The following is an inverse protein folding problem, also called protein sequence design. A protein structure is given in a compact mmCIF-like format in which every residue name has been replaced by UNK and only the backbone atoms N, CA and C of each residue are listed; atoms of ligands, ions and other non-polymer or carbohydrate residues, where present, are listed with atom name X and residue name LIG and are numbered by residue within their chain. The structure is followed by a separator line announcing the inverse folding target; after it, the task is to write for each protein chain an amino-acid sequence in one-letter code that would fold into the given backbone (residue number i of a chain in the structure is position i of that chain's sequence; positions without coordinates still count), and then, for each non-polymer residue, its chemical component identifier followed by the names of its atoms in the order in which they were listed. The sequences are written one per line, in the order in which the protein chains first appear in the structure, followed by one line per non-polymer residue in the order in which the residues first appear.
data_IF_968498416811
#
_entry.id   IF_968498416811
#
_cell.length_a   1.000
_cell.length_b   1.000
_cell.length_c   1.000
_cell.angle_alpha   90.00
_cell.angle_beta   90.00
_cell.angle_gamma   90.00
#
_symmetry.space_group_name_H-M   'P 1'
#
loop_
_entity.id
_entity.type
_entity.pdbx_description
1 polymer ?
#
# COMPACT_ATOMS: atom_id res chain seq x y z
N UNK A 1 -17.25 34.57 25.46
CA UNK A 1 -17.37 34.36 24.44
C UNK A 1 -17.95 32.70 23.82
N UNK A 2 -19.23 33.06 23.36
CA UNK A 2 -20.48 32.32 23.04
C UNK A 2 -19.67 31.09 22.01
N UNK A 3 -20.27 29.80 22.95
CA UNK A 3 -20.37 28.54 22.20
C UNK A 3 -21.58 28.98 20.68
N UNK A 4 -21.66 28.06 19.75
CA UNK A 4 -22.66 28.15 18.43
C UNK A 4 -22.39 26.69 17.93
N UNK A 5 -22.66 25.69 17.41
CA UNK A 5 -23.86 25.61 17.47
C UNK A 5 -24.31 23.63 16.53
N UNK A 6 -25.29 22.91 16.22
CA UNK A 6 -26.65 23.20 16.33
C UNK A 6 -27.26 22.01 16.00
N UNK A 7 -28.16 21.13 16.61
CA UNK A 7 -29.09 19.84 16.99
C UNK A 7 -30.22 19.84 16.22
N UNK A 8 -30.69 18.60 15.33
CA UNK A 8 -31.51 18.38 15.30
C UNK A 8 -32.00 17.73 13.33
N UNK A 9 -32.79 17.16 13.32
CA UNK A 9 -33.58 15.95 13.81
C UNK A 9 -34.33 14.87 12.15
N UNK A 10 -34.63 13.23 12.61
CA UNK A 10 -35.32 12.85 11.94
C UNK A 10 -37.01 12.82 11.84
N UNK A 11 -37.59 12.76 10.83
CA UNK A 11 -39.12 12.64 10.32
C UNK A 11 -39.27 11.57 10.32
N UNK A 12 -40.14 10.26 10.53
CA UNK A 12 -41.04 9.11 9.23
C UNK A 12 -41.89 10.20 9.73
N UNK A 13 -43.00 9.67 8.25
CA UNK A 13 -44.56 9.87 8.27
C UNK A 13 -44.85 8.38 6.90
N UNK A 14 -45.75 7.38 8.04
CA UNK A 14 -46.59 6.53 6.75
C UNK A 14 -47.89 6.67 6.71
N UNK A 15 -48.17 6.75 5.16
CA UNK A 15 -49.43 6.04 5.36
C UNK A 15 -50.77 6.91 4.82
N UNK A 16 -51.80 6.82 3.54
CA UNK A 16 -52.39 6.45 3.23
C UNK A 16 -53.17 6.47 1.77
N UNK A 17 -53.81 5.51 1.47
CA UNK A 17 -54.62 5.24 -0.21
C UNK A 17 -55.22 6.00 -0.44
N UNK A 18 -56.31 6.40 -1.51
CA UNK A 18 -57.26 5.57 -2.07
C UNK A 18 -57.59 6.07 -3.86
N UNK A 19 -58.36 4.74 -4.04
CA UNK A 19 -58.54 4.45 -5.87
C UNK A 19 -59.18 5.96 -6.21
N UNK A 20 -59.40 5.92 -7.47
CA UNK A 20 -60.18 6.42 -8.37
C UNK A 20 -60.24 5.47 -9.84
N UNK A 21 -61.03 4.75 -10.08
CA UNK A 21 -62.09 4.05 -11.58
C UNK A 21 -62.17 5.49 -12.40
N UNK A 22 -61.52 5.72 -13.58
CA UNK A 22 -62.57 6.20 -14.54
C UNK A 22 -61.70 6.20 -16.21
N UNK A 23 -62.22 5.46 -17.18
CA UNK A 23 -62.06 6.26 -18.26
C UNK A 23 -60.83 6.18 -19.30
N UNK A 24 -60.80 5.11 -19.75
CA UNK A 24 -59.87 5.10 -20.91
C UNK A 24 -60.09 5.85 -22.03
N UNK A 25 -59.42 6.81 -22.68
CA UNK A 25 -59.66 7.25 -23.78
C UNK A 25 -58.81 8.04 -24.43
N UNK A 26 -58.02 7.17 -25.23
CA UNK A 26 -56.80 7.98 -25.66
C UNK A 26 -56.44 9.13 -26.45
N UNK A 27 -56.10 10.02 -25.59
CA UNK A 27 -55.10 11.07 -25.79
C UNK A 27 -54.09 11.25 -25.11
N UNK A 28 -52.66 10.77 -26.92
CA UNK A 28 -51.52 11.10 -26.16
C UNK A 28 -50.80 12.40 -25.92
N UNK A 29 -51.10 12.98 -25.18
CA UNK A 29 -50.44 14.09 -24.89
C UNK A 29 -48.99 14.07 -24.28
N UNK A 30 -47.53 14.06 -25.06
CA UNK A 30 -46.94 14.21 -24.22
C UNK A 30 -46.45 15.15 -23.01
N UNK A 31 -46.84 15.14 -22.63
CA UNK A 31 -46.58 15.89 -21.10
C UNK A 31 -44.61 16.07 -20.89
N UNK A 32 -43.78 17.19 -21.19
CA UNK A 32 -42.47 16.83 -20.95
C UNK A 32 -42.22 17.04 -19.05
N UNK A 33 -40.89 15.98 -19.08
CA UNK A 33 -41.14 16.09 -18.01
C UNK A 33 -39.85 16.59 -17.53
N UNK A 34 -40.10 17.71 -16.37
CA UNK A 34 -39.41 18.67 -16.18
C UNK A 34 -37.80 17.84 -15.48
N UNK A 35 -37.08 18.00 -16.23
CA UNK A 35 -35.83 17.64 -16.46
C UNK A 35 -35.48 18.73 -14.76
N UNK A 36 -35.55 18.13 -13.67
CA UNK A 36 -34.60 18.69 -12.71
C UNK A 36 -33.42 18.74 -12.37
N UNK A 37 -32.77 18.98 -13.41
CA UNK A 37 -31.26 19.58 -13.75
C UNK A 37 -30.64 20.39 -11.92
N UNK A 38 -30.76 19.83 -11.31
CA UNK A 38 -30.36 20.73 -9.87
C UNK A 38 -29.98 19.91 -8.95
N UNK A 39 -28.54 19.42 -8.95
CA UNK A 39 -27.55 19.03 -7.87
C UNK A 39 -26.96 17.62 -8.69
N UNK A 40 -26.30 17.48 -9.69
CA UNK A 40 -25.61 16.38 -9.89
C UNK A 40 -23.93 17.14 -9.29
N UNK A 41 -24.19 16.72 -7.83
CA UNK A 41 -22.98 16.96 -6.84
C UNK A 41 -21.62 16.28 -7.85
N UNK A 42 -20.78 16.43 -8.16
CA UNK A 42 -19.81 15.83 -8.75
C UNK A 42 -19.51 14.41 -8.13
N UNK A 43 -20.12 13.41 -9.00
CA UNK A 43 -19.38 12.08 -8.54
C UNK A 43 -17.78 11.98 -8.63
N UNK A 44 -16.98 12.12 -8.04
CA UNK A 44 -15.83 11.58 -8.20
C UNK A 44 -15.59 10.68 -8.51
N UNK A 45 -14.92 10.69 -9.75
CA UNK A 45 -14.67 9.27 -10.26
C UNK A 45 -13.58 8.49 -9.10
N UNK A 46 -14.45 7.18 -9.28
CA UNK A 46 -14.00 6.25 -8.72
C UNK A 46 -12.59 5.47 -8.58
N UNK A 47 -11.84 6.12 -9.69
CA UNK A 47 -10.70 5.88 -9.63
C UNK A 47 -9.67 6.79 -8.17
N UNK A 48 -9.74 7.85 -7.89
CA UNK A 48 -9.18 8.65 -7.42
C UNK A 48 -9.58 8.65 -6.01
N UNK A 49 -11.09 8.38 -5.54
CA UNK A 49 -11.24 7.87 -4.55
C UNK A 49 -10.74 6.29 -4.17
N UNK A 50 -10.62 5.62 -4.93
CA UNK A 50 -9.99 4.01 -5.25
C UNK A 50 -9.14 4.31 -4.68
N UNK A 51 -7.73 5.11 -5.01
CA UNK A 51 -6.31 5.46 -5.50
C UNK A 51 -6.29 5.48 -3.85
N UNK A 52 -7.29 6.73 -3.08
CA UNK A 52 -7.11 7.49 -1.92
C UNK A 52 -7.11 6.45 -1.00
N UNK A 53 -8.05 5.05 -1.18
CA UNK A 53 -8.13 4.30 -0.45
C UNK A 53 -7.43 2.99 -0.68
N UNK A 54 -6.44 2.95 -1.32
CA UNK A 54 -5.36 2.21 -1.55
C UNK A 54 -4.27 2.47 -0.47
N UNK A 55 -3.90 4.10 -0.80
CA UNK A 55 -2.96 4.14 0.51
C UNK A 55 -3.22 4.37 1.95
N UNK A 56 -4.24 3.91 2.01
CA UNK A 56 -4.66 3.67 3.12
C UNK A 56 -4.61 2.37 3.71
N UNK A 57 -4.30 1.58 2.82
CA UNK A 57 -4.50 -0.47 3.06
C UNK A 57 -3.44 -0.48 4.09
N UNK A 58 -3.57 -1.31 5.22
CA UNK A 58 -2.75 -1.74 6.32
C UNK A 58 -1.27 -2.43 5.70
N UNK A 59 -0.30 -1.88 5.60
CA UNK A 59 0.70 -3.32 5.00
C UNK A 59 0.87 -3.95 5.69
N UNK A 60 1.26 -5.08 4.82
CA UNK A 60 1.37 -6.58 5.43
C UNK A 60 2.71 -7.16 5.46
N UNK A 61 3.45 -7.60 6.50
CA UNK A 61 4.67 -8.37 6.29
C UNK A 61 4.07 -9.61 5.79
N UNK A 62 4.72 -10.34 4.79
CA UNK A 62 4.18 -11.62 4.45
C UNK A 62 5.76 -12.75 4.27
N UNK A 63 5.64 -13.68 4.59
CA UNK A 63 6.79 -14.69 5.26
C UNK A 63 7.00 -15.20 4.17
N UNK A 64 8.18 -15.39 3.53
CA UNK A 64 8.09 -15.86 1.82
C UNK A 64 8.47 -17.64 2.33
N UNK A 65 7.78 -18.36 1.51
CA UNK A 65 7.27 -19.58 1.66
C UNK A 65 7.78 -19.67 0.26
N UNK A 66 8.76 -19.42 -0.80
CA UNK A 66 8.74 -19.46 -1.91
C UNK A 66 8.03 -18.99 -2.68
N UNK A 67 7.49 -18.15 -2.86
CA UNK A 67 6.52 -17.03 -3.83
C UNK A 67 7.23 -15.97 -4.51
N UNK A 68 8.32 -15.67 -3.18
CA UNK A 68 9.45 -14.55 -3.83
C UNK A 68 10.94 -15.04 -3.99
N UNK A 69 11.84 -14.09 -4.44
CA UNK A 69 12.84 -14.26 -4.62
C UNK A 69 13.51 -14.96 -3.03
N UNK A 70 14.65 -15.80 -3.37
CA UNK A 70 14.59 -16.65 -2.27
C UNK A 70 15.30 -16.16 -1.35
N UNK A 71 15.88 -14.89 -1.65
CA UNK A 71 16.55 -13.94 -0.58
C UNK A 71 15.69 -13.33 0.37
N UNK A 72 14.63 -13.23 0.17
CA UNK A 72 14.22 -13.04 0.74
C UNK A 72 13.33 -13.75 2.02
N UNK A 73 13.47 -13.22 3.16
CA UNK A 73 12.32 -13.77 4.39
C UNK A 73 10.83 -13.43 4.39
N UNK A 74 10.55 -12.03 4.42
CA UNK A 74 9.41 -11.32 4.28
C UNK A 74 9.47 -10.44 3.21
N UNK A 75 8.55 -10.41 2.38
CA UNK A 75 7.68 -9.46 1.28
C UNK A 75 7.00 -8.62 2.02
N UNK A 76 7.09 -6.75 1.53
CA UNK A 76 5.78 -6.26 2.40
C UNK A 76 5.56 -5.51 0.61
N UNK A 77 3.96 -5.73 0.54
CA UNK A 77 3.48 -4.93 -1.05
C UNK A 77 2.63 -4.06 -0.60
N UNK A 78 2.35 -3.05 -1.56
CA UNK A 78 1.88 -1.95 -1.24
C UNK A 78 1.67 -0.58 -2.07
N UNK A 79 1.09 0.41 -2.17
CA UNK A 79 0.90 1.61 -3.13
C UNK A 79 2.25 1.76 -3.89
N UNK A 80 2.46 0.66 -4.89
CA UNK A 80 3.34 0.69 -5.82
C UNK A 80 4.97 0.10 -5.71
N UNK A 81 5.14 -0.23 -4.05
CA UNK A 81 6.29 -0.31 -3.81
C UNK A 81 6.28 -2.19 -3.14
N UNK A 82 7.75 -2.61 -3.60
CA UNK A 82 7.24 -3.41 -3.00
C UNK A 82 8.96 -3.63 -1.73
N UNK A 83 8.84 -4.10 -0.46
CA UNK A 83 9.72 -4.19 0.47
C UNK A 83 10.43 -5.66 0.72
N UNK A 84 11.46 -6.11 0.07
CA UNK A 84 12.27 -7.12 0.33
C UNK A 84 13.38 -7.52 1.86
N UNK A 85 12.78 -7.60 2.67
CA UNK A 85 13.33 -8.13 4.27
C UNK A 85 14.55 -9.34 4.17
N UNK A 86 15.60 -9.21 3.93
CA UNK A 86 16.85 -10.54 3.51
C UNK A 86 17.89 -10.33 4.96
N UNK A 87 18.57 -11.30 5.03
CA UNK A 87 19.52 -11.68 5.84
C UNK A 87 20.29 -10.33 5.84
N UNK A 88 20.71 -9.42 4.69
CA UNK A 88 21.91 -8.34 4.54
C UNK A 88 21.25 -7.29 4.50
N UNK A 89 19.57 -7.09 4.78
CA UNK A 89 19.35 -5.71 4.24
C UNK A 89 18.08 -5.59 4.03
N UNK A 90 17.67 -4.34 3.69
CA UNK A 90 16.27 -3.99 3.28
C UNK A 90 16.03 -3.77 1.94
N UNK A 91 15.26 -4.14 0.54
CA UNK A 91 15.68 -3.67 -0.20
C UNK A 91 14.17 -2.75 -0.79
N UNK A 92 14.28 -1.84 -1.56
CA UNK A 92 13.15 -1.22 -1.50
C UNK A 92 13.44 -1.10 -3.27
N UNK A 93 12.04 -2.00 -3.54
CA UNK A 93 11.89 -2.42 -5.45
C UNK A 93 10.26 -1.37 -5.56
N UNK A 94 11.04 -0.53 -6.44
CA UNK A 94 9.97 0.64 -6.77
C UNK A 94 9.90 0.25 -8.74
N UNK A 95 7.88 0.20 -8.85
CA UNK A 95 7.73 0.38 -10.07
C UNK A 95 6.74 1.34 -10.77
N UNK A 96 7.69 2.58 -11.56
CA UNK A 96 6.77 3.38 -11.83
C UNK A 96 6.55 2.85 -13.34
N UNK A 97 5.17 3.09 -14.09
CA UNK A 97 4.73 2.59 -14.84
C UNK A 97 4.29 4.25 -15.72
N UNK A 98 4.65 4.36 -17.12
CA UNK A 98 4.76 5.88 -17.16
C UNK A 98 3.74 5.98 -18.38
N UNK A 99 2.88 7.35 -18.18
CA UNK A 99 2.08 7.58 -18.58
C UNK A 99 1.59 7.46 -20.21
N UNK A 100 0.36 6.48 -20.65
CA UNK A 100 0.41 6.74 -22.30
C UNK A 100 0.31 8.01 -22.86
N UNK A 101 0.91 8.02 -23.80
CA UNK A 101 1.11 9.00 -24.48
C UNK A 101 -0.62 9.03 -25.15
N UNK A 102 -1.15 10.27 -25.22
CA UNK A 102 -3.01 10.41 -25.05
C UNK A 102 -2.92 9.57 -26.99
N UNK A 103 -2.13 10.43 -27.80
CA UNK A 103 -1.94 10.19 -28.97
C UNK A 103 -1.14 8.23 -29.53
N UNK A 104 -1.00 7.82 -28.74
CA UNK A 104 -0.58 6.40 -29.29
C UNK A 104 -2.08 5.25 -29.40
N UNK A 105 -2.48 4.96 -30.71
CA UNK A 105 -3.48 4.69 -31.44
C UNK A 105 -3.50 3.53 -30.47
N UNK A 106 -4.91 3.19 -30.62
CA UNK A 106 -5.81 2.43 -30.11
C UNK A 106 -5.43 0.90 -31.11
N UNK A 107 -4.94 -0.55 -30.72
CA UNK A 107 -4.49 -1.58 -31.21
C UNK A 107 -3.11 -1.94 -31.19
N UNK A 108 -1.99 -1.43 -30.25
CA UNK A 108 -0.91 -1.90 -30.11
C UNK A 108 -0.62 -2.58 -28.98
N UNK A 109 -0.33 -3.62 -29.01
CA UNK A 109 -0.38 -4.56 -27.35
C UNK A 109 0.21 -3.23 -26.63
N UNK A 110 -0.09 -3.31 -25.20
CA UNK A 110 0.04 -2.36 -24.41
C UNK A 110 0.79 -2.65 -23.61
N UNK A 111 2.46 -2.25 -24.04
CA UNK A 111 3.71 -2.72 -23.76
C UNK A 111 4.28 -0.83 -22.72
N UNK A 112 3.34 -1.27 -21.73
CA UNK A 112 3.39 -0.27 -20.50
C UNK A 112 4.78 -0.90 -19.98
N UNK A 113 5.81 0.66 -20.41
CA UNK A 113 7.18 0.25 -20.05
C UNK A 113 7.41 0.62 -18.73
N UNK A 114 7.33 -0.06 -17.79
CA UNK A 114 7.45 0.01 -16.38
C UNK A 114 8.69 -0.01 -16.06
N UNK A 115 9.26 1.36 -15.55
CA UNK A 115 10.81 1.44 -14.92
C UNK A 115 10.64 1.27 -13.48
N UNK A 116 11.81 0.06 -13.74
CA UNK A 116 11.92 -0.08 -12.34
C UNK A 116 13.48 0.06 -11.53
N UNK A 117 13.13 0.80 -9.99
CA UNK A 117 14.79 1.11 -9.28
C UNK A 117 14.63 0.67 -8.14
N UNK A 118 15.64 -0.29 -7.81
CA UNK A 118 15.86 -1.11 -6.83
C UNK A 118 16.82 -0.44 -5.74
N UNK A 119 16.28 0.24 -4.52
CA UNK A 119 17.17 0.86 -3.41
C UNK A 119 16.93 0.18 -2.54
N UNK A 120 18.78 -0.37 -1.75
CA UNK A 120 19.33 -1.47 -0.82
C UNK A 120 19.51 -0.54 0.20
N UNK A 121 19.05 -0.91 1.62
CA UNK A 121 19.54 -0.34 2.47
C UNK A 121 20.53 -1.67 3.29
N UNK A 122 21.64 -1.99 3.25
CA UNK A 122 22.52 -2.86 3.34
C UNK A 122 23.03 -2.53 4.96
N UNK A 123 23.04 -3.61 5.92
CA UNK A 123 23.85 -4.09 6.89
C UNK A 123 25.12 -4.38 6.72
N UNK A 124 25.95 -3.02 7.17
CA UNK A 124 27.53 -3.44 6.64
C UNK A 124 28.52 -4.22 7.95
N UNK A 125 29.20 -4.90 7.79
CA UNK A 125 29.73 -5.51 9.02
C UNK A 125 28.40 -6.23 10.06
N UNK A 126 27.05 -6.89 9.11
CA UNK A 126 25.84 -7.21 10.26
C UNK A 126 26.67 -8.63 11.05
N UNK A 127 25.73 -9.30 11.36
CA UNK A 127 25.73 -11.22 11.50
C UNK A 127 24.78 -10.85 10.41
N UNK A 128 25.68 -12.31 9.45
CA UNK A 128 25.48 -12.80 8.04
C UNK A 128 23.99 -13.62 8.27
N UNK A 129 23.44 -14.15 9.73
CA UNK A 129 22.41 -14.83 9.70
C UNK A 129 21.49 -14.48 11.27
N UNK A 130 20.93 -13.38 11.04
CA UNK A 130 20.27 -13.25 11.88
C UNK A 130 19.12 -13.26 12.37
N UNK A 131 18.80 -14.03 13.41
CA UNK A 131 17.26 -14.80 13.65
C UNK A 131 16.20 -13.77 13.27
N UNK A 132 15.38 -14.12 12.25
CA UNK A 132 14.55 -12.84 11.40
C UNK A 132 13.19 -13.85 11.87
N UNK A 133 11.99 -13.25 12.53
CA UNK A 133 10.76 -13.57 12.72
C UNK A 133 9.49 -12.66 12.81
N UNK A 134 8.33 -13.15 12.25
CA UNK A 134 7.08 -11.97 11.82
C UNK A 134 6.86 -12.17 13.68
N UNK A 135 6.09 -10.81 13.87
CA UNK A 135 5.70 -11.14 15.24
C UNK A 135 4.30 -10.24 14.79
N UNK A 136 3.01 -10.41 15.86
CA UNK A 136 2.19 -9.80 16.00
C UNK A 136 1.03 -10.22 14.25
N UNK A 137 0.58 -11.67 14.86
CA UNK A 137 0.60 -12.48 13.41
C UNK A 137 -0.87 -11.96 13.07
N UNK A 138 -1.28 -11.45 12.46
CA UNK A 138 -2.21 -10.91 11.63
C UNK A 138 -3.68 -12.30 10.74
N UNK A 139 -4.72 -12.02 11.05
CA UNK A 139 -6.22 -12.99 10.49
C UNK A 139 -5.94 -13.12 9.13
N UNK A 140 -4.96 -12.11 8.72
CA UNK A 140 -5.39 -12.19 6.90
C UNK A 140 -4.52 -13.46 6.71
N UNK A 141 -4.39 -13.72 5.23
CA UNK A 141 -4.01 -14.92 4.57
C UNK A 141 -3.56 -14.50 3.44
N UNK A 142 -2.34 -14.91 2.73
CA UNK A 142 -2.41 -14.97 1.60
C UNK A 142 -2.01 -15.90 0.41
N UNK A 143 -2.39 -16.15 -0.61
CA UNK A 143 -2.48 -17.45 -1.81
C UNK A 143 -1.81 -16.56 -3.02
N UNK A 144 -0.54 -17.82 -3.48
CA UNK A 144 -0.30 -16.96 -4.70
C UNK A 144 -0.06 -18.32 -5.71
N UNK A 145 -1.07 -18.33 -6.65
CA UNK A 145 -1.62 -18.91 -7.74
C UNK A 145 -0.82 -18.51 -9.15
N UNK A 146 0.40 -18.48 -9.15
CA UNK A 146 1.43 -18.16 -10.23
C UNK A 146 1.63 -19.05 -10.96
N UNK A 147 0.88 -19.08 -12.52
CA UNK A 147 0.79 -19.92 -13.54
C UNK A 147 0.00 -21.03 -13.45
N UNK A 148 -0.17 -21.80 -14.35
CA UNK A 148 -0.88 -22.91 -14.49
C UNK A 148 -0.49 -24.52 -13.72
N UNK A 149 1.17 -24.54 -13.17
CA UNK A 149 1.23 -25.62 -12.55
C UNK A 149 0.86 -25.77 -11.22
N UNK A 150 0.08 -26.27 -10.43
CA UNK A 150 -0.51 -26.42 -9.18
C UNK A 150 0.63 -26.37 -8.20
N UNK A 151 1.83 -27.23 -8.46
CA UNK A 151 3.18 -27.40 -7.31
C UNK A 151 3.66 -26.22 -7.38
N UNK A 152 3.33 -25.56 -7.94
CA UNK A 152 4.18 -23.47 -7.68
C UNK A 152 3.13 -22.89 -6.88
N UNK A 153 2.05 -23.29 -6.54
CA UNK A 153 1.04 -22.36 -5.85
C UNK A 153 1.36 -22.35 -4.68
N UNK A 154 1.54 -21.39 -3.70
CA UNK A 154 1.96 -21.43 -2.60
C UNK A 154 0.48 -20.52 -1.69
N UNK A 155 0.32 -21.53 -0.73
CA UNK A 155 -1.22 -21.08 -0.24
C UNK A 155 -1.46 -20.84 1.49
N UNK A 156 -2.13 -20.09 1.90
CA UNK A 156 -2.16 -20.07 3.24
C UNK A 156 -0.82 -19.84 3.52
N UNK A 157 -0.49 -18.32 2.97
CA UNK A 157 0.82 -17.45 3.95
C UNK A 157 0.73 -16.61 5.02
N UNK A 158 1.13 -16.83 6.21
CA UNK A 158 0.81 -15.73 7.07
C UNK A 158 1.39 -14.25 6.91
N UNK A 159 0.55 -13.37 7.48
CA UNK A 159 0.86 -11.86 7.66
C UNK A 159 1.24 -11.69 9.15
N UNK A 160 1.78 -10.96 8.93
CA UNK A 160 2.50 -9.83 10.31
C UNK A 160 2.38 -8.84 10.22
N UNK A 161 2.27 -8.16 11.41
CA UNK A 161 1.98 -6.61 11.64
C UNK A 161 3.84 -5.94 11.38
N UNK A 162 4.80 -6.99 12.03
CA UNK A 162 6.08 -6.24 12.00
C UNK A 162 6.92 -7.63 11.57
N UNK A 163 8.38 -7.43 11.73
CA UNK A 163 9.53 -8.25 11.67
C UNK A 163 10.63 -7.77 12.40
N UNK A 164 11.07 -8.97 13.74
CA UNK A 164 12.02 -8.46 14.35
C UNK A 164 13.43 -9.51 13.48
N UNK A 165 14.36 -8.95 14.01
CA UNK A 165 15.90 -9.10 13.66
C UNK A 165 16.20 -9.55 15.36
N UNK A 166 16.79 -10.63 15.52
CA UNK A 166 17.50 -10.02 16.82
C UNK A 166 19.26 -10.69 16.13
N UNK A 167 19.87 -10.13 17.06
CA UNK A 167 21.35 -9.66 17.01
C UNK A 167 21.75 -9.65 15.31
N UNK A 168 20.97 -8.40 14.77
CA UNK A 168 21.88 -8.08 13.53
C UNK A 168 22.99 -7.15 13.68
N UNK A 169 23.51 -6.84 14.84
CA UNK A 169 24.56 -6.54 15.11
C UNK A 169 24.61 -7.06 16.95
N UNK A 170 25.84 -7.22 17.49
CA UNK A 170 26.02 -7.92 18.78
C UNK A 170 25.60 -7.05 20.13
N UNK A 171 23.95 -7.76 20.42
CA UNK A 171 23.45 -7.10 21.47
C UNK A 171 22.62 -6.27 20.38
N UNK A 172 22.10 -5.90 19.92
CA UNK A 172 21.37 -5.14 18.96
C UNK A 172 20.51 -5.67 18.37
N UNK A 173 19.16 -5.44 18.11
CA UNK A 173 17.75 -5.79 17.57
C UNK A 173 17.27 -4.94 16.63
N UNK A 174 16.86 -5.04 15.40
CA UNK A 174 16.05 -4.21 14.64
C UNK A 174 14.87 -4.77 14.34
N UNK A 175 13.91 -3.83 14.79
CA UNK A 175 11.97 -3.77 14.28
C UNK A 175 12.05 -3.18 13.06
N UNK A 176 11.41 -4.07 12.52
CA UNK A 176 10.57 -3.22 10.65
C UNK A 176 9.12 -3.71 10.98
N UNK A 177 8.38 -2.30 11.11
CA UNK A 177 7.21 -1.86 10.89
C UNK A 177 6.32 -1.09 10.19
N UNK A 178 5.19 -1.68 10.10
CA UNK A 178 4.21 0.07 9.37
C UNK A 178 4.04 0.87 10.28
N UNK A 179 4.33 2.36 9.72
CA UNK A 179 3.34 3.35 10.20
C UNK A 179 2.80 4.00 9.26
N UNK A 180 1.66 3.86 9.21
CA UNK A 180 0.49 4.14 8.55
C UNK A 180 0.83 4.45 7.19
N UNK A 181 1.03 3.44 6.36
CA UNK A 181 1.37 2.91 4.83
C UNK A 181 2.91 3.37 4.73
N UNK A 182 3.65 3.42 5.74
CA UNK A 182 4.86 3.80 5.23
C UNK A 182 5.66 2.52 6.61
N UNK A 183 6.68 2.02 5.84
CA UNK A 183 7.99 1.09 6.42
C UNK A 183 8.60 1.92 7.01
N UNK A 184 8.81 1.44 8.58
CA UNK A 184 9.69 2.16 9.14
C UNK A 184 10.39 1.13 10.42
N UNK A 185 11.47 1.38 10.47
CA UNK A 185 12.84 0.82 11.52
C UNK A 185 13.25 1.22 12.37
N UNK A 186 13.61 0.65 13.43
CA UNK A 186 13.94 0.86 14.95
C UNK A 186 15.17 0.21 15.31
N UNK A 187 16.17 0.41 15.52
CA UNK A 187 17.30 -0.37 16.23
C UNK A 187 17.26 -0.15 17.89
N UNK A 188 17.16 -1.71 18.32
CA UNK A 188 16.63 -1.62 20.02
C UNK A 188 18.15 -2.12 20.40
N UNK A 189 18.97 -1.51 21.15
CA UNK A 189 20.20 -1.64 21.82
C UNK A 189 20.18 -1.95 23.38
N UNK A 190 20.35 -3.42 23.40
CA UNK A 190 20.24 -4.42 24.65
C UNK A 190 21.29 -3.43 25.17
N UNK A 191 21.38 -4.07 26.66
CA UNK A 191 22.65 -3.98 27.28
C UNK A 191 23.79 -4.76 27.04
N UNK A 192 24.73 -3.66 26.73
CA UNK A 192 26.47 -4.25 25.95
C UNK A 192 26.09 -4.02 24.76
N UNK A 193 25.11 -3.84 23.57
CA UNK A 193 24.84 -3.26 22.42
C UNK A 193 25.81 -1.91 22.34
N UNK A 194 26.27 -1.84 21.19
CA UNK A 194 27.24 -0.15 20.69
C UNK A 194 26.06 0.30 19.66
N UNK A 195 25.74 1.22 19.31
CA UNK A 195 25.68 2.45 18.40
C UNK A 195 26.59 2.97 17.40
N UNK A 196 27.76 2.03 17.86
CA UNK A 196 28.59 2.64 16.68
C UNK A 196 28.88 1.58 15.89
N UNK A 197 28.49 0.36 16.54
CA UNK A 197 28.73 -0.75 15.07
C UNK A 197 27.43 -0.80 14.25
N UNK A 198 26.53 -0.03 14.46
CA UNK A 198 25.62 0.31 13.45
C UNK A 198 25.71 0.84 12.04
N UNK A 199 26.13 0.18 11.26
CA UNK A 199 26.83 0.58 9.72
C UNK A 199 25.62 0.60 8.50
N UNK A 200 25.22 1.16 8.17
CA UNK A 200 24.38 1.08 7.04
C UNK A 200 24.47 1.35 5.55
N UNK A 201 24.80 0.99 4.53
CA UNK A 201 25.47 1.66 3.38
C UNK A 201 23.57 1.58 2.10
N UNK A 202 23.82 2.62 1.68
CA UNK A 202 22.64 2.73 0.61
C UNK A 202 23.33 2.33 -0.64
N UNK A 203 22.54 1.43 -1.68
CA UNK A 203 22.60 0.90 -2.49
C UNK A 203 21.48 1.30 -3.55
N UNK A 204 22.12 1.90 -4.91
CA UNK A 204 20.84 1.92 -5.73
C UNK A 204 20.26 3.43 -6.15
N UNK A 205 21.40 4.19 -5.46
CA UNK A 205 21.04 5.41 -4.60
C UNK A 205 22.11 6.87 -5.91
N UNK A 206 21.53 8.45 -6.70
CA UNK A 206 22.85 8.70 -7.22
C UNK A 206 23.39 9.49 -6.15
N UNK A 207 23.21 9.92 -5.24
CA UNK A 207 23.91 10.43 -4.00
C UNK A 207 22.92 10.56 -2.62
N UNK A 208 23.75 10.67 -1.84
CA UNK A 208 23.14 10.53 -0.10
C UNK A 208 23.58 12.23 0.06
N UNK A 209 22.66 13.02 0.72
CA UNK A 209 23.30 13.99 1.58
C UNK A 209 22.26 14.55 2.64
N UNK A 210 22.45 15.49 3.56
CA UNK A 210 22.21 15.77 4.83
C UNK A 210 20.96 17.01 4.44
N UNK A 211 19.94 17.29 4.65
CA UNK A 211 19.01 18.32 4.64
C UNK A 211 18.41 18.20 5.73
N UNK A 212 17.92 19.76 6.43
CA UNK A 212 17.31 20.06 7.12
C UNK A 212 17.57 18.81 8.65
N UNK A 213 18.40 18.38 8.90
CA UNK A 213 18.73 17.18 9.91
C UNK A 213 18.11 15.94 9.45
N UNK A 214 17.39 15.47 7.96
CA UNK A 214 16.80 14.48 7.13
C UNK A 214 18.56 14.00 6.56
N UNK A 215 18.36 12.54 5.76
CA UNK A 215 19.12 12.36 5.22
C UNK A 215 17.96 11.92 3.60
N UNK A 216 18.66 12.80 3.13
CA UNK A 216 18.22 12.47 1.57
C UNK A 216 18.83 11.31 0.64
N UNK A 217 17.97 10.81 -0.36
CA UNK A 217 18.74 10.36 -1.36
C UNK A 217 18.22 9.95 -2.46
N UNK A 218 19.06 10.81 -3.20
CA UNK A 218 18.76 11.08 -4.73
C UNK A 218 18.55 9.94 -5.49
N UNK A 219 17.64 9.45 -6.41
CA UNK A 219 17.39 8.38 -6.85
C UNK A 219 17.15 9.04 -8.52
N UNK A 220 16.95 8.14 -9.91
CA UNK A 220 16.72 8.16 -10.96
C UNK A 220 14.83 8.59 -11.50
N UNK A 221 14.50 8.55 -9.76
CA UNK A 221 13.16 8.73 -9.51
C UNK A 221 12.59 9.95 -9.12
N UNK A 222 13.85 10.72 -8.30
CA UNK A 222 13.77 11.87 -7.94
C UNK A 222 14.52 11.52 -6.42
N UNK A 223 14.00 12.26 -5.38
CA UNK A 223 14.64 12.76 -3.85
C UNK A 223 13.17 12.34 -3.40
#
# INVERSE_FOLDING_TARGET
MLKKKCVLTTFFAVGTGLLFLSGFAGNWQTQAIPTKTDNLAAVQPIGEQAAQAMERLPLYFIENRGQADPRARFTLQGGGRTVHLTDSGLFFDFLRYEKRDPEEKRGQPDRRMGRRLVVGLDFENANPRPEISGQAQKTARFNYLIGNDRSKWVTDVPAYGEVLYRDVYPAVDMRVYDDRGTVRYDFIVRPGGRVADIRLAMRGIDGLRRDQGELVAATEFGE
#
